data_IF_017822033116
#
_entry.id   IF_017822033116
#
_cell.length_a   1.000
_cell.length_b   1.000
_cell.length_c   1.000
_cell.angle_alpha   90.00
_cell.angle_beta   90.00
_cell.angle_gamma   90.00
#
_symmetry.space_group_name_H-M   'P 1'
#
loop_
_entity.id
_entity.type
_entity.pdbx_description
1 polymer ?
#
# COMPACT_ATOMS: atom_id res chain seq x y z
N UNK A 1 -20.53 -19.65 8.29
CA UNK A 1 -20.85 -20.62 8.93
C UNK A 1 -19.51 -21.68 9.36
N UNK A 2 -18.79 -21.85 8.84
CA UNK A 2 -17.82 -23.04 9.13
C UNK A 2 -16.87 -22.05 10.41
N UNK A 3 -16.58 -21.01 10.02
CA UNK A 3 -15.91 -20.23 11.75
C UNK A 3 -16.93 -20.59 13.23
N UNK A 4 -18.60 -19.90 13.38
CA UNK A 4 -19.43 -20.32 14.46
C UNK A 4 -19.61 -22.02 14.00
N UNK A 5 -19.34 -23.20 13.38
CA UNK A 5 -19.15 -23.82 13.94
C UNK A 5 -18.30 -24.97 14.37
N UNK A 6 -17.01 -24.05 14.52
CA UNK A 6 -15.50 -24.36 14.82
C UNK A 6 -15.54 -24.10 16.31
N UNK A 7 -15.95 -22.44 16.47
CA UNK A 7 -16.23 -21.80 17.90
C UNK A 7 -17.16 -20.37 17.62
N UNK A 8 -18.57 -21.22 18.27
CA UNK A 8 -19.06 -19.93 18.65
C UNK A 8 -19.23 -18.41 18.74
N UNK A 9 -17.79 -18.19 19.38
CA UNK A 9 -17.55 -16.97 20.40
C UNK A 9 -16.47 -16.41 19.35
N UNK A 10 -16.46 -17.07 18.09
CA UNK A 10 -15.81 -16.35 16.72
C UNK A 10 -16.66 -15.42 16.04
N UNK A 11 -16.50 -14.18 16.02
CA UNK A 11 -17.65 -13.08 15.21
C UNK A 11 -16.95 -13.01 14.02
N UNK A 12 -17.61 -12.52 13.38
CA UNK A 12 -17.54 -12.33 11.50
C UNK A 12 -18.09 -10.80 11.32
N UNK A 13 -17.31 -10.52 11.04
CA UNK A 13 -17.14 -8.97 10.76
C UNK A 13 -17.18 -8.50 9.33
N UNK A 14 -18.54 -7.90 8.47
CA UNK A 14 -18.70 -7.12 7.20
C UNK A 14 -18.46 -6.10 7.10
N UNK A 15 -17.32 -5.44 5.86
CA UNK A 15 -16.97 -3.98 5.62
C UNK A 15 -17.79 -3.79 4.32
N UNK A 16 -18.21 -2.74 4.41
CA UNK A 16 -19.16 -1.94 3.19
C UNK A 16 -18.63 -0.90 2.70
N UNK A 17 -18.59 -0.60 1.82
CA UNK A 17 -18.26 1.17 1.51
C UNK A 17 -19.33 1.84 1.60
N UNK A 18 -19.59 3.42 1.82
CA UNK A 18 -20.72 4.07 1.74
C UNK A 18 -21.38 4.10 0.35
N UNK A 19 -22.73 4.36 0.23
CA UNK A 19 -22.87 4.65 -1.50
C UNK A 19 -22.56 6.38 -2.07
N UNK A 20 -22.31 5.49 -3.57
CA UNK A 20 -21.75 5.94 -4.25
C UNK A 20 -20.10 6.00 -4.06
N UNK A 21 -19.37 4.89 -3.80
CA UNK A 21 -18.04 4.68 -3.73
C UNK A 21 -17.65 4.54 -4.88
N UNK A 22 -16.16 4.63 -4.66
CA UNK A 22 -14.98 4.59 -5.74
C UNK A 22 -14.32 3.79 -5.56
N UNK A 23 -14.25 2.40 -4.25
CA UNK A 23 -12.93 1.46 -4.20
C UNK A 23 -13.45 0.30 -4.81
N UNK A 24 -12.61 0.02 -5.89
CA UNK A 24 -12.51 -1.10 -6.90
C UNK A 24 -12.59 -2.49 -5.95
N UNK A 25 -13.56 -3.63 -6.52
CA UNK A 25 -13.50 -4.45 -5.89
C UNK A 25 -14.60 -4.99 -4.79
N UNK A 26 -15.39 -3.97 -4.08
CA UNK A 26 -16.37 -3.68 -3.16
C UNK A 26 -17.49 -2.93 -4.14
N UNK A 27 -18.45 -3.36 -3.28
CA UNK A 27 -19.94 -2.97 -3.87
C UNK A 27 -20.31 -2.94 -2.18
N UNK A 28 -21.58 -1.27 -2.84
CA UNK A 28 -22.65 -1.32 -1.50
C UNK A 28 -23.99 -2.42 -1.60
N UNK A 29 -24.24 -2.79 -0.51
CA UNK A 29 -25.52 -3.81 -1.00
C UNK A 29 -26.77 -3.27 -1.18
N UNK A 30 -26.72 -1.65 -1.20
CA UNK A 30 -28.13 -1.20 -1.61
C UNK A 30 -27.95 -0.92 -3.37
N UNK A 31 -26.77 -0.35 -3.75
CA UNK A 31 -26.61 -0.40 -4.86
C UNK A 31 -26.48 -1.47 -6.20
N UNK A 32 -26.16 -3.04 -5.57
CA UNK A 32 -26.00 -4.02 -6.12
C UNK A 32 -27.33 -4.88 -6.24
N UNK A 33 -27.19 -5.71 -7.05
CA UNK A 33 -27.92 -7.15 -7.00
C UNK A 33 -27.08 -7.79 -6.26
N UNK A 34 -28.22 -8.43 -5.58
CA UNK A 34 -27.20 -9.07 -3.82
C UNK A 34 -27.00 -10.37 -4.93
N UNK A 35 -25.96 -10.93 -4.56
CA UNK A 35 -25.30 -12.20 -5.10
C UNK A 35 -26.23 -12.97 -4.78
N UNK A 36 -26.36 -14.22 -5.09
CA UNK A 36 -26.88 -15.53 -4.41
C UNK A 36 -26.24 -16.52 -3.49
N UNK A 37 -24.90 -15.89 -3.47
CA UNK A 37 -24.47 -16.61 -2.95
C UNK A 37 -23.99 -15.44 -1.34
N UNK A 38 -24.80 -14.64 -1.65
CA UNK A 38 -24.55 -13.82 0.09
C UNK A 38 -25.68 -14.06 0.94
N UNK A 39 -25.47 -14.33 1.83
CA UNK A 39 -26.26 -14.78 3.54
C UNK A 39 -25.88 -13.47 4.48
N UNK A 40 -27.15 -12.39 4.14
CA UNK A 40 -27.00 -11.39 5.37
C UNK A 40 -27.26 -11.78 6.67
N UNK A 41 -27.32 -13.03 6.95
CA UNK A 41 -27.53 -13.25 8.23
C UNK A 41 -25.55 -14.14 9.35
N UNK A 42 -25.07 -13.79 8.58
CA UNK A 42 -23.51 -14.31 8.81
C UNK A 42 -22.75 -13.46 9.12
N UNK A 43 -22.24 -12.47 8.85
CA UNK A 43 -22.05 -11.08 9.67
C UNK A 43 -22.83 -10.90 10.95
N UNK A 44 -22.03 -10.84 11.86
CA UNK A 44 -22.77 -10.51 13.32
C UNK A 44 -22.91 -8.79 13.10
N UNK A 45 -21.73 -7.91 12.60
CA UNK A 45 -21.99 -6.67 12.44
C UNK A 45 -21.21 -5.99 10.52
N UNK A 46 -21.96 -5.25 10.01
CA UNK A 46 -21.19 -4.51 8.78
C UNK A 46 -20.64 -2.87 9.68
N UNK A 47 -19.21 -2.86 9.55
CA UNK A 47 -18.74 -1.87 9.59
C UNK A 47 -18.76 -0.91 8.14
N UNK A 48 -19.44 0.31 8.24
CA UNK A 48 -19.54 1.20 6.67
C UNK A 48 -17.61 2.39 6.72
N UNK A 49 -17.12 2.21 5.89
CA UNK A 49 -15.55 2.57 5.86
C UNK A 49 -15.20 3.53 4.70
N UNK A 50 -15.15 4.88 4.96
CA UNK A 50 -15.12 5.70 3.84
C UNK A 50 -14.27 5.59 3.03
N UNK A 51 -14.34 6.16 1.22
CA UNK A 51 -13.16 6.39 0.54
C UNK A 51 -11.87 6.48 0.39
N UNK A 52 -12.00 7.71 1.43
CA UNK A 52 -10.54 8.14 1.57
C UNK A 52 -10.21 7.70 2.77
N UNK A 53 -10.98 7.39 3.66
CA UNK A 53 -10.18 6.01 5.00
C UNK A 53 -9.77 4.76 4.69
N UNK A 54 -10.14 4.42 3.39
CA UNK A 54 -9.77 3.60 2.77
C UNK A 54 -7.99 3.14 1.94
N UNK A 55 -8.41 4.37 1.37
CA UNK A 55 -7.36 5.37 0.58
C UNK A 55 -6.14 5.39 1.47
N UNK A 56 -5.81 6.30 2.60
CA UNK A 56 -5.28 6.40 3.63
C UNK A 56 -4.85 5.17 4.19
N UNK A 57 -5.27 4.19 4.44
CA UNK A 57 -5.47 3.04 5.10
C UNK A 57 -4.23 1.95 4.33
N UNK A 58 -4.54 2.16 2.97
CA UNK A 58 -3.52 1.46 1.95
C UNK A 58 -2.95 1.82 1.76
N UNK A 59 -2.58 2.95 1.89
CA UNK A 59 -0.60 4.28 1.76
C UNK A 59 -0.34 3.57 2.80
N UNK A 60 -0.59 3.49 4.00
CA UNK A 60 -0.15 3.27 5.02
C UNK A 60 0.31 1.96 5.20
N UNK A 61 -0.52 1.40 5.10
CA UNK A 61 -0.21 -0.16 4.93
C UNK A 61 0.90 -0.61 3.79
N UNK A 62 1.01 0.24 2.84
CA UNK A 62 2.78 0.21 2.69
C UNK A 62 3.84 0.73 2.95
N UNK A 63 3.64 1.96 3.56
CA UNK A 63 4.74 2.42 3.82
C UNK A 63 5.13 2.15 5.48
N UNK A 64 4.38 1.71 6.57
CA UNK A 64 4.67 1.56 7.75
C UNK A 64 4.91 0.39 8.01
N UNK A 65 4.20 -0.83 7.41
CA UNK A 65 4.11 -2.30 7.33
C UNK A 65 4.96 -3.13 6.50
N UNK A 66 5.27 -2.46 5.55
CA UNK A 66 5.64 -2.92 3.76
C UNK A 66 4.77 -3.90 3.02
N UNK A 67 3.49 -3.86 3.35
CA UNK A 67 2.50 -4.55 2.84
C UNK A 67 2.01 -3.81 2.02
N UNK A 68 2.08 -4.37 0.48
CA UNK A 68 1.76 -3.66 -0.77
C UNK A 68 0.33 -4.24 -1.20
N UNK A 69 -0.83 -3.55 -0.47
CA UNK A 69 -2.23 -4.17 -1.28
C UNK A 69 -3.10 -3.51 -1.95
N UNK A 70 -4.64 -3.91 -2.56
CA UNK A 70 -5.39 -2.87 -2.69
C UNK A 70 -6.51 -2.72 -2.22
N UNK A 71 -6.66 -1.36 -2.75
CA UNK A 71 -7.53 -0.48 -1.74
C UNK A 71 -9.00 -1.52 -1.04
N UNK A 72 -9.49 -2.17 -1.10
CA UNK A 72 -10.26 -3.28 0.15
C UNK A 72 -9.48 -3.68 0.89
N UNK A 73 -8.18 -3.79 0.75
CA UNK A 73 -7.31 -4.11 1.87
C UNK A 73 -7.30 -3.30 2.66
N UNK A 74 -7.24 -1.70 2.92
CA UNK A 74 -7.01 -0.65 3.55
C UNK A 74 -8.30 -0.59 4.64
N UNK A 75 -9.52 -0.51 3.13
CA UNK A 75 -11.12 -0.50 4.20
C UNK A 75 -10.85 -1.83 4.82
N UNK A 76 -10.67 -2.91 4.76
CA UNK A 76 -10.43 -4.07 5.65
C UNK A 76 -10.19 -3.84 6.70
N UNK A 77 -9.05 -3.45 6.87
CA UNK A 77 -8.06 -3.17 7.76
C UNK A 77 -8.42 -1.89 8.90
N UNK A 78 -9.08 -0.44 8.14
CA UNK A 78 -9.46 0.29 8.69
C UNK A 78 -10.70 0.01 9.44
N UNK A 79 -11.64 -1.01 8.95
CA UNK A 79 -13.00 -2.07 9.57
C UNK A 79 -12.18 -2.33 11.03
N UNK A 80 -11.25 -3.63 10.78
CA UNK A 80 -10.19 -4.23 11.45
C UNK A 80 -9.86 -3.34 12.81
N UNK A 81 -9.04 -2.08 12.81
CA UNK A 81 -8.61 -1.00 13.78
C UNK A 81 -9.41 -0.61 14.57
N UNK A 82 -11.00 -0.63 13.98
CA UNK A 82 -12.11 -0.10 14.37
C UNK A 82 -12.32 -1.28 15.55
N UNK A 83 -12.79 -2.69 14.63
CA UNK A 83 -12.90 -3.80 16.09
C UNK A 83 -11.82 -3.78 17.00
N UNK A 84 -10.04 -3.85 16.70
CA UNK A 84 -9.33 -4.09 17.67
C UNK A 84 -9.68 -2.82 18.85
N UNK A 85 -9.79 -1.53 18.46
CA UNK A 85 -9.79 -0.83 19.26
C UNK A 85 -10.86 -0.76 20.76
N UNK A 86 -11.80 -1.47 20.37
CA UNK A 86 -12.85 -2.27 21.15
C UNK A 86 -12.75 -2.76 22.30
N UNK A 87 -11.65 -3.91 21.92
CA UNK A 87 -11.15 -5.21 22.81
C UNK A 87 -10.09 -4.61 23.58
N UNK A 88 -10.54 -4.97 24.45
CA UNK A 88 -9.79 -5.47 25.67
C UNK A 88 -8.23 -6.33 25.59
N UNK A 89 -8.52 -7.75 24.71
CA UNK A 89 -7.78 -9.01 24.03
C UNK A 89 -8.16 -9.29 23.39
N UNK A 90 -7.70 -10.38 22.22
CA UNK A 90 -8.10 -11.26 21.38
C UNK A 90 -7.15 -10.91 20.12
N UNK A 91 -7.46 -11.65 19.11
CA UNK A 91 -6.85 -11.54 18.22
C UNK A 91 -7.49 -11.55 16.26
N UNK A 92 -7.70 -10.14 15.83
CA UNK A 92 -8.31 -10.08 14.92
C UNK A 92 -7.17 -10.49 13.77
N UNK A 93 -8.37 -11.02 12.49
CA UNK A 93 -7.96 -11.64 11.59
C UNK A 93 -8.28 -10.80 10.63
N UNK A 94 -7.56 -10.66 9.68
CA UNK A 94 -7.80 -9.69 8.26
C UNK A 94 -7.57 -9.96 6.83
N UNK A 95 -8.31 -10.25 6.02
CA UNK A 95 -8.36 -11.12 4.58
C UNK A 95 -7.89 -9.66 3.78
N UNK A 96 -6.46 -9.46 3.30
CA UNK A 96 -5.95 -8.57 1.98
C UNK A 96 -6.23 -9.45 0.61
N UNK A 97 -6.94 -9.63 0.22
CA UNK A 97 -7.55 -9.88 -1.08
C UNK A 97 -6.72 -10.20 -2.27
N UNK A 98 -6.29 -9.13 -2.77
CA UNK A 98 -4.72 -9.21 -3.60
C UNK A 98 -4.12 -7.87 -3.01
N UNK A 99 -2.81 -7.88 -4.14
CA UNK A 99 -1.66 -7.14 -4.27
C UNK A 99 -1.63 -5.81 -4.82
N UNK A 100 -0.99 -4.73 -4.09
CA UNK A 100 -1.10 -3.34 -4.77
C UNK A 100 -0.89 -3.23 -5.79
N UNK A 101 -0.11 -3.92 -6.91
CA UNK A 101 1.04 -4.07 -8.17
C UNK A 101 -0.30 -3.45 -9.30
N UNK A 102 -1.66 -3.95 -9.49
CA UNK A 102 -3.13 -3.87 -9.93
C UNK A 102 -3.21 -2.29 -10.12
N UNK A 103 -3.35 -1.60 -8.94
CA UNK A 103 -3.79 -0.50 -8.92
C UNK A 103 -3.13 0.82 -9.16
N UNK A 104 -1.45 -0.15 -9.73
CA UNK A 104 -0.50 1.38 -9.51
C UNK A 104 -1.51 2.42 -11.13
N UNK A 105 -2.09 2.26 -11.77
CA UNK A 105 -2.56 2.94 -13.10
C UNK A 105 -3.93 4.25 -12.31
N UNK A 106 -4.12 3.71 -11.41
CA UNK A 106 -5.04 4.27 -10.12
C UNK A 106 -4.80 5.39 -9.16
N UNK A 107 -5.36 6.09 -9.12
CA UNK A 107 -5.09 7.12 -7.95
C UNK A 107 -5.11 6.60 -6.70
N UNK A 108 -4.91 5.11 -6.25
CA UNK A 108 -4.52 4.40 -5.21
C UNK A 108 -2.83 5.03 -4.94
N UNK A 109 -2.15 5.12 -5.40
CA UNK A 109 -0.58 5.40 -5.17
C UNK A 109 0.00 6.54 -5.63
N UNK A 110 -1.07 7.35 -6.41
CA UNK A 110 -1.02 8.80 -6.52
C UNK A 110 -1.12 9.59 -5.56
N UNK A 111 0.09 10.22 -5.34
CA UNK A 111 0.14 11.51 -4.57
C UNK A 111 -0.43 12.41 -4.89
N UNK A 112 -1.08 13.29 -4.57
CA UNK A 112 -1.02 14.71 -5.34
C UNK A 112 0.03 15.47 -4.76
N UNK A 113 0.84 15.88 -5.91
CA UNK A 113 1.42 16.76 -5.84
C UNK A 113 1.45 18.00 -4.99
N UNK A 114 1.84 17.81 -3.14
CA UNK A 114 1.86 18.83 -2.14
C UNK A 114 2.97 20.13 -2.29
N UNK A 115 3.82 19.02 -3.31
CA UNK A 115 5.25 20.41 -3.76
C UNK A 115 4.69 21.34 -5.04
N UNK A 116 4.50 22.32 -5.08
CA UNK A 116 4.41 23.43 -5.94
C UNK A 116 5.56 23.49 -6.93
N UNK A 117 6.86 23.01 -6.01
CA UNK A 117 8.08 22.85 -6.87
C UNK A 117 8.31 21.95 -7.33
N UNK A 118 7.90 20.78 -7.31
CA UNK A 118 8.26 19.18 -7.82
C UNK A 118 7.52 19.74 -9.61
N UNK A 119 8.47 19.50 -10.09
CA UNK A 119 8.86 19.26 -11.21
C UNK A 119 8.24 17.82 -11.79
N UNK A 120 7.01 18.08 -13.06
CA UNK A 120 6.33 16.72 -13.24
C UNK A 120 7.52 15.58 -14.06
N UNK A 121 8.09 14.28 -13.64
CA UNK A 121 9.00 14.04 -14.09
C UNK A 121 10.51 14.50 -13.57
N UNK A 122 10.40 14.54 -12.67
CA UNK A 122 12.13 15.38 -11.85
C UNK A 122 11.84 14.23 -10.69
N UNK A 123 13.33 13.67 -10.34
CA UNK A 123 13.79 12.82 -9.19
C UNK A 123 14.04 13.72 -8.15
N UNK A 124 13.41 13.62 -7.20
CA UNK A 124 14.03 14.11 -6.14
C UNK A 124 14.39 12.88 -5.01
N UNK A 125 16.06 13.25 -4.67
CA UNK A 125 16.45 12.42 -3.82
C UNK A 125 16.73 13.40 -2.39
N UNK A 126 17.07 12.46 -1.35
CA UNK A 126 17.13 13.03 0.12
C UNK A 126 18.68 12.94 0.33
N UNK A 127 19.04 14.71 0.14
CA UNK A 127 20.32 14.97 0.14
C UNK A 127 20.93 14.33 1.69
N UNK A 128 21.55 13.02 1.80
CA UNK A 128 22.27 13.27 3.42
C UNK A 128 23.08 14.39 4.01
N UNK A 129 23.64 14.98 3.52
CA UNK A 129 24.15 16.32 4.12
C UNK A 129 23.83 17.35 4.31
N UNK A 130 22.46 17.40 3.50
CA UNK A 130 21.89 18.76 4.01
C UNK A 130 20.22 18.72 4.79
N UNK A 131 20.25 17.16 4.47
CA UNK A 131 19.08 16.53 5.37
C UNK A 131 17.17 17.06 4.45
N UNK A 132 17.50 17.48 3.19
CA UNK A 132 16.92 17.94 2.65
C UNK A 132 16.20 17.28 1.52
N UNK A 133 15.16 16.83 1.00
CA UNK A 133 14.73 16.40 -0.54
C UNK A 133 14.84 17.40 -1.30
N UNK A 134 15.75 17.17 -2.10
CA UNK A 134 16.20 18.09 -3.10
C UNK A 134 15.91 17.44 -4.74
N UNK A 135 15.64 18.14 -5.84
CA UNK A 135 15.38 17.84 -6.84
C UNK A 135 17.30 17.34 -7.43
N UNK A 136 17.07 16.31 -8.11
CA UNK A 136 18.49 15.10 -8.63
C UNK A 136 18.77 16.54 -9.89
N UNK A 137 19.73 16.74 -9.91
CA UNK A 137 20.96 17.51 -11.00
C UNK A 137 21.83 16.61 -11.41
N UNK A 138 22.57 16.24 -12.22
CA UNK A 138 23.42 15.11 -12.58
C UNK A 138 24.82 16.21 -13.04
N UNK A 139 25.96 16.16 -12.10
CA UNK A 139 27.01 16.41 -11.63
C UNK A 139 27.94 16.51 -13.30
N UNK A 140 27.19 15.88 -14.14
CA UNK A 140 27.82 15.71 -15.75
C UNK A 140 26.35 15.72 -16.64
N UNK A 141 26.40 16.78 -17.13
CA UNK A 141 24.84 16.84 -18.25
C UNK A 141 24.84 15.22 -18.65
N UNK A 142 23.39 14.83 -18.76
CA UNK A 142 23.30 13.55 -19.25
C UNK A 142 23.79 12.19 -18.89
N UNK A 143 24.95 12.54 -17.63
CA UNK A 143 25.66 11.32 -17.73
C UNK A 143 25.55 11.33 -15.50
N UNK A 144 24.86 10.02 -15.20
CA UNK A 144 24.98 9.33 -13.91
C UNK A 144 25.87 8.63 -13.29
N UNK A 145 26.39 8.51 -12.32
CA UNK A 145 26.99 7.90 -11.53
C UNK A 145 26.70 7.23 -10.02
N UNK A 146 26.43 5.97 -9.85
CA UNK A 146 25.36 5.33 -8.70
C UNK A 146 26.65 4.64 -8.09
N UNK A 147 26.92 4.75 -6.74
CA UNK A 147 27.78 3.88 -6.28
C UNK A 147 26.31 3.06 -5.04
N UNK A 148 26.32 1.87 -4.78
CA UNK A 148 25.74 0.67 -4.20
C UNK A 148 26.67 -0.06 -3.34
N UNK A 149 27.11 -0.15 -2.26
CA UNK A 149 27.97 -1.14 -1.86
C UNK A 149 27.21 -2.42 -1.79
N UNK A 150 27.98 -3.61 -2.30
CA UNK A 150 27.46 -5.06 -2.34
C UNK A 150 27.30 -5.47 -1.52
N UNK A 151 26.65 -6.90 -1.16
CA UNK A 151 26.13 -7.40 0.07
C UNK A 151 27.21 -8.03 0.68
N UNK A 152 26.72 -7.89 2.22
CA UNK A 152 27.69 -8.51 3.59
C UNK A 152 27.91 -9.74 3.22
N UNK A 153 29.25 -10.20 2.92
CA UNK A 153 29.34 -11.35 2.75
C UNK A 153 29.51 -12.43 4.45
N UNK A 154 29.38 -11.95 5.20
CA UNK A 154 29.02 -12.77 6.82
C UNK A 154 27.93 -13.29 7.15
N UNK A 155 26.92 -12.74 6.68
CA UNK A 155 25.69 -12.77 6.43
C UNK A 155 24.48 -13.64 5.78
N UNK A 156 23.92 -14.12 5.60
CA UNK A 156 22.59 -14.60 4.77
C UNK A 156 21.72 -13.34 4.11
N UNK A 157 21.47 -13.50 3.27
CA UNK A 157 20.54 -12.36 2.38
C UNK A 157 19.30 -12.39 3.34
N UNK A 158 19.01 -11.23 3.78
CA UNK A 158 17.58 -10.84 4.56
C UNK A 158 17.14 -9.77 3.42
N UNK A 159 15.80 -9.46 3.70
CA UNK A 159 14.75 -8.49 3.17
C UNK A 159 15.62 -6.97 3.61
N UNK A 160 16.33 -6.75 4.74
CA UNK A 160 17.20 -5.25 4.98
C UNK A 160 18.12 -5.23 4.00
N UNK A 161 18.61 -6.42 3.67
CA UNK A 161 19.97 -6.47 2.48
C UNK A 161 19.56 -6.28 1.03
N UNK A 162 18.15 -6.70 0.51
CA UNK A 162 18.14 -6.96 -0.88
C UNK A 162 17.29 -5.94 -1.10
N UNK A 163 16.65 -5.24 0.13
CA UNK A 163 16.15 -3.71 -0.52
C UNK A 163 17.01 -2.75 -0.69
N UNK A 164 18.19 -2.34 -0.38
CA UNK A 164 19.01 -1.61 -0.71
C UNK A 164 19.45 -2.21 -2.25
N UNK A 165 19.59 -3.22 -2.57
CA UNK A 165 20.29 -3.54 -3.69
C UNK A 165 18.86 -3.63 -4.85
N UNK A 166 17.73 -4.35 -5.04
CA UNK A 166 16.23 -3.65 -5.85
C UNK A 166 15.66 -1.94 -5.43
N UNK A 167 16.67 -1.67 -4.84
CA UNK A 167 16.46 0.14 -4.79
C UNK A 167 17.34 0.85 -5.69
N UNK A 168 18.56 0.13 -5.37
CA UNK A 168 19.91 0.75 -6.51
C UNK A 168 19.57 0.86 -8.05
N UNK A 169 18.80 -0.88 -7.98
CA UNK A 169 18.83 -1.08 -9.53
C UNK A 169 17.47 -0.38 -10.17
N UNK A 170 16.33 -0.34 -9.12
CA UNK A 170 14.87 0.28 -9.49
C UNK A 170 15.77 2.10 -10.30
N UNK A 171 16.31 2.64 -9.47
CA UNK A 171 16.84 4.22 -9.62
C UNK A 171 17.79 3.86 -10.52
N UNK A 172 18.54 2.68 -10.88
CA UNK A 172 19.38 2.88 -12.20
C UNK A 172 18.38 2.75 -13.37
N UNK A 173 17.12 1.99 -13.50
CA UNK A 173 16.33 1.82 -14.73
C UNK A 173 15.39 2.94 -14.41
N UNK A 174 15.06 3.50 -13.54
CA UNK A 174 14.51 4.97 -13.60
C UNK A 174 15.43 6.14 -14.33
N UNK A 175 16.16 6.25 -14.07
CA UNK A 175 17.06 7.39 -14.76
C UNK A 175 17.30 6.59 -15.69
N UNK A 176 17.86 5.17 -16.32
CA UNK A 176 17.75 5.17 -17.77
C UNK A 176 16.74 5.27 -18.55
N UNK A 177 15.69 5.10 -17.83
CA UNK A 177 14.50 5.43 -18.57
C UNK A 177 14.19 6.69 -18.79
N UNK A 178 14.66 7.95 -18.48
CA UNK A 178 15.02 9.16 -18.10
C UNK A 178 15.88 9.66 -19.33
N UNK A 179 16.73 8.91 -19.97
CA UNK A 179 17.31 9.14 -21.25
C UNK A 179 18.74 9.65 -20.30
N UNK A 180 19.33 9.35 -19.10
CA UNK A 180 20.42 9.09 -18.91
C UNK A 180 21.50 7.93 -18.64
N UNK A 181 22.58 8.62 -19.17
CA UNK A 181 23.91 7.17 -19.01
C UNK A 181 24.14 7.25 -17.89
N UNK A 182 24.08 5.54 -17.31
CA UNK A 182 24.09 5.40 -16.06
C UNK A 182 24.89 4.38 -15.68
N UNK A 183 25.90 5.01 -15.00
CA UNK A 183 27.01 3.86 -14.82
C UNK A 183 27.07 3.66 -13.05
N UNK A 184 27.02 2.36 -12.65
CA UNK A 184 26.90 1.94 -11.18
C UNK A 184 27.85 0.89 -11.07
#
# INVERSE_FOLDING_TARGET
RRFRELDPSIRVVGMEPYLGHRLQGLKNMKESYRPGIFDKRLPDEILHVADEEALEMTRRLAREEGIFAGMSSGAALAAALRVAARMESGRVVVIFPDGGERYLSTDLFHYPEEDEEARPGALHLTNTLTRRKEIFEPLEAGKVRIYSCGPTAYEFAHLGLCRRVVVADLLRRVLEAQGYEVRH
#
